data_IF_459126490363
#
_entry.id   IF_459126490363
#
_cell.length_a   1.000
_cell.length_b   1.000
_cell.length_c   1.000
_cell.angle_alpha   90.00
_cell.angle_beta   90.00
_cell.angle_gamma   90.00
#
_symmetry.space_group_name_H-M   'P 1'
#
loop_
_entity.id
_entity.type
_entity.pdbx_description
1 polymer ?
#
# COMPACT_ATOMS: atom_id res chain seq x y z
N UNK A 1 -0.44 2.78 -18.19
CA UNK A 1 0.09 3.53 -19.74
C UNK A 1 1.01 2.43 -19.16
N UNK A 2 1.49 1.05 -20.35
CA UNK A 2 2.62 0.36 -20.51
C UNK A 2 2.97 0.36 -22.38
N UNK A 3 4.52 0.10 -22.14
CA UNK A 3 5.21 -0.32 -23.27
C UNK A 3 6.04 -1.62 -23.52
N UNK A 4 5.86 -2.14 -24.98
CA UNK A 4 6.19 -3.53 -24.97
C UNK A 4 7.36 -3.04 -26.42
N UNK A 5 8.38 -3.55 -26.05
CA UNK A 5 9.40 -3.09 -27.25
C UNK A 5 9.32 -4.58 -27.85
N UNK A 6 9.19 -3.77 -29.30
CA UNK A 6 8.97 -4.83 -30.48
C UNK A 6 9.61 -4.52 -31.56
N UNK A 7 10.82 -5.27 -32.11
CA UNK A 7 11.93 -5.10 -33.16
C UNK A 7 12.31 -3.55 -32.90
N UNK A 8 12.57 -3.20 -31.81
CA UNK A 8 13.14 -1.96 -31.25
C UNK A 8 12.67 -0.83 -31.13
N UNK A 9 11.29 -0.60 -31.62
CA UNK A 9 10.12 0.17 -31.32
C UNK A 9 8.89 -0.25 -30.56
N UNK A 10 8.93 1.03 -29.54
CA UNK A 10 7.97 1.08 -28.37
C UNK A 10 6.76 1.11 -28.91
N UNK A 11 5.88 -0.21 -28.02
CA UNK A 11 4.51 -0.37 -28.86
C UNK A 11 3.68 -0.19 -27.36
N UNK A 12 2.55 1.54 -27.41
CA UNK A 12 2.00 1.33 -26.15
C UNK A 12 0.63 1.17 -26.00
N UNK A 13 0.24 0.52 -24.66
CA UNK A 13 -0.71 0.03 -24.30
C UNK A 13 -1.42 0.77 -23.26
N UNK A 14 -2.97 0.86 -22.91
CA UNK A 14 -3.71 1.72 -22.02
C UNK A 14 -4.48 0.42 -21.78
N UNK A 15 -4.61 0.56 -20.69
CA UNK A 15 -5.64 -0.94 -19.85
C UNK A 15 -6.75 -0.06 -19.47
N UNK A 16 -8.29 -0.97 -20.18
CA UNK A 16 -9.35 0.29 -20.13
C UNK A 16 -9.81 -0.02 -18.93
N UNK A 17 -11.04 0.19 -18.52
CA UNK A 17 -11.47 0.01 -17.28
C UNK A 17 -11.93 -0.95 -16.69
N UNK A 18 -11.54 -1.84 -17.12
CA UNK A 18 -11.60 -3.70 -16.58
C UNK A 18 -10.15 -3.87 -16.36
N UNK A 19 -9.44 -2.98 -16.36
CA UNK A 19 -8.08 -3.01 -15.79
C UNK A 19 -7.23 -4.19 -16.61
N UNK A 20 -7.70 -4.39 -18.33
CA UNK A 20 -7.52 -5.56 -19.48
C UNK A 20 -6.28 -4.41 -20.35
N UNK A 21 -5.84 -4.60 -21.08
CA UNK A 21 -5.44 -4.79 -22.30
C UNK A 21 -4.50 -6.06 -23.17
N UNK A 22 -4.70 -5.51 -24.61
CA UNK A 22 -4.31 -6.85 -25.50
C UNK A 22 -2.95 -6.38 -26.33
N UNK A 23 -1.68 -6.65 -26.56
CA UNK A 23 -1.06 -6.73 -27.16
C UNK A 23 -0.64 -7.65 -28.78
N UNK A 24 -0.68 -7.29 -29.32
CA UNK A 24 -0.16 -7.99 -30.47
C UNK A 24 -1.23 -7.61 -31.85
N UNK A 25 -1.01 -8.53 -32.59
CA UNK A 25 0.02 -10.13 -33.14
C UNK A 25 1.55 -9.77 -32.54
N UNK A 26 2.17 -10.38 -32.28
CA UNK A 26 3.68 -10.08 -31.73
C UNK A 26 4.40 -11.47 -32.33
N UNK A 27 5.86 -11.31 -32.81
CA UNK A 27 6.68 -12.42 -33.52
C UNK A 27 7.32 -13.00 -32.63
N UNK A 28 7.14 -14.24 -32.84
CA UNK A 28 8.11 -15.18 -31.51
C UNK A 28 9.30 -14.74 -31.09
N UNK A 29 9.64 -14.13 -29.97
CA UNK A 29 10.86 -13.91 -29.34
C UNK A 29 10.41 -13.27 -27.71
N UNK A 30 11.40 -13.09 -26.96
CA UNK A 30 11.06 -12.63 -25.70
C UNK A 30 10.91 -10.97 -25.75
N UNK A 31 10.32 -10.08 -24.42
CA UNK A 31 9.83 -8.87 -24.75
C UNK A 31 9.25 -8.81 -23.40
N UNK A 32 9.72 -7.43 -23.03
CA UNK A 32 9.42 -6.84 -21.73
C UNK A 32 8.35 -5.59 -21.78
N UNK A 33 7.34 -6.16 -20.51
CA UNK A 33 6.52 -5.04 -20.78
C UNK A 33 6.96 -4.01 -19.58
N UNK A 34 7.07 -2.70 -19.40
CA UNK A 34 7.29 -1.75 -18.67
C UNK A 34 6.02 -0.57 -18.20
N UNK A 35 5.96 -0.57 -17.54
CA UNK A 35 4.58 0.83 -17.22
C UNK A 35 5.62 2.03 -17.35
N UNK A 36 4.79 2.96 -18.55
CA UNK A 36 5.58 3.89 -18.17
C UNK A 36 4.14 5.17 -17.32
N UNK A 37 3.52 4.92 -17.08
CA UNK A 37 2.26 6.07 -16.60
C UNK A 37 1.33 4.75 -15.48
N UNK A 38 1.42 5.31 -13.74
CA UNK A 38 0.30 4.31 -13.14
C UNK A 38 -0.82 4.60 -13.12
N UNK A 39 -1.81 4.59 -12.54
CA UNK A 39 -2.87 4.85 -12.29
C UNK A 39 -3.18 5.63 -11.23
N UNK A 40 -4.55 6.22 -11.02
CA UNK A 40 -4.34 7.25 -9.83
C UNK A 40 -4.07 6.25 -8.99
N UNK A 41 -3.88 6.63 -7.35
CA UNK A 41 -3.14 5.85 -6.34
C UNK A 41 -2.14 4.81 -6.19
N UNK A 42 -1.87 4.93 -7.33
CA UNK A 42 -0.47 3.84 -7.25
C UNK A 42 0.83 4.24 -7.23
N UNK A 43 1.79 3.79 -7.10
CA UNK A 43 3.34 3.97 -7.35
C UNK A 43 3.52 3.01 -8.94
N UNK A 44 4.80 4.25 -9.87
CA UNK A 44 4.88 3.74 -10.96
C UNK A 44 6.12 2.71 -10.54
N UNK A 45 5.78 1.57 -11.37
CA UNK A 45 6.49 0.58 -11.71
C UNK A 45 7.85 0.51 -11.57
N UNK A 46 9.26 0.29 -11.27
CA UNK A 46 10.17 0.42 -11.82
C UNK A 46 10.85 -1.41 -12.89
N UNK A 47 10.25 -1.90 -11.95
CA UNK A 47 10.85 -3.05 -12.96
C UNK A 47 9.94 -3.46 -13.97
N UNK A 48 10.40 -4.44 -14.84
CA UNK A 48 9.73 -4.75 -16.04
C UNK A 48 9.51 -6.28 -16.05
N UNK A 49 8.46 -6.11 -17.01
CA UNK A 49 7.71 -7.92 -16.40
C UNK A 49 8.35 -8.73 -17.96
N UNK A 50 9.07 -9.70 -18.04
CA UNK A 50 9.59 -10.38 -19.46
C UNK A 50 7.98 -11.33 -19.23
N UNK A 51 8.20 -11.07 -21.06
CA UNK A 51 7.12 -12.89 -21.48
C UNK A 51 7.44 -13.02 -22.77
N UNK A 52 6.86 -14.18 -23.54
CA UNK A 52 7.77 -14.65 -24.32
C UNK A 52 6.96 -14.92 -24.99
N UNK A 53 6.94 -15.02 -26.39
CA UNK A 53 6.42 -15.80 -27.95
C UNK A 53 6.35 -17.27 -28.08
N UNK A 54 6.01 -17.82 -28.36
CA UNK A 54 6.19 -19.19 -28.65
C UNK A 54 4.98 -19.52 -29.94
N UNK A 55 5.19 -21.07 -30.56
CA UNK A 55 4.32 -21.61 -30.97
C UNK A 55 3.59 -22.39 -30.05
N UNK A 56 3.59 -22.35 -28.29
CA UNK A 56 2.92 -22.82 -27.84
C UNK A 56 1.75 -21.39 -27.18
N UNK A 57 1.86 -20.54 -27.19
CA UNK A 57 1.99 -18.64 -26.99
C UNK A 57 -0.28 -18.87 -27.46
N UNK A 58 -0.48 -19.11 -26.31
CA UNK A 58 -1.81 -18.51 -27.16
C UNK A 58 -2.40 -16.82 -26.68
N UNK A 59 -3.44 -16.46 -27.50
CA UNK A 59 -4.10 -15.37 -27.22
C UNK A 59 -5.36 -15.05 -25.74
N UNK A 60 -5.53 -16.30 -25.26
CA UNK A 60 -6.21 -16.60 -24.24
C UNK A 60 -5.06 -16.54 -22.90
N UNK A 61 -4.16 -16.59 -22.94
CA UNK A 61 -2.80 -16.31 -21.91
C UNK A 61 -3.42 -15.17 -20.98
N UNK A 62 -3.41 -15.01 -20.16
CA UNK A 62 -3.52 -14.12 -19.23
C UNK A 62 -2.27 -13.19 -18.07
N UNK A 63 -1.28 -12.70 -17.94
CA UNK A 63 -0.79 -11.70 -17.43
C UNK A 63 -1.03 -11.48 -16.55
N UNK A 64 -1.33 -11.43 -14.97
CA UNK A 64 -1.69 -10.84 -14.26
C UNK A 64 -0.19 -9.52 -14.01
N UNK A 65 -0.81 -8.80 -14.07
CA UNK A 65 0.19 -7.23 -13.32
C UNK A 65 -0.27 -6.71 -12.47
N UNK A 66 0.34 -6.45 -11.12
CA UNK A 66 0.52 -5.93 -9.76
C UNK A 66 0.70 -4.45 -9.61
N UNK A 67 -0.05 -3.74 -9.74
CA UNK A 67 0.57 -2.58 -9.04
C UNK A 67 0.77 -2.03 -7.18
N UNK A 68 1.20 -1.28 -7.40
CA UNK A 68 1.80 -0.68 -5.48
C UNK A 68 0.98 0.12 -5.62
N UNK A 69 -0.11 0.09 -4.21
CA UNK A 69 -0.37 1.39 -4.28
C UNK A 69 0.14 2.51 -3.51
N UNK A 70 -0.19 4.11 -3.65
CA UNK A 70 0.45 4.48 -2.76
C UNK A 70 -0.05 4.54 -1.52
N UNK A 71 0.79 4.49 -0.02
CA UNK A 71 0.13 4.00 0.67
C UNK A 71 0.35 5.97 1.73
N UNK A 72 -1.00 6.04 2.20
CA UNK A 72 -0.83 7.51 2.86
C UNK A 72 0.49 7.33 4.63
N UNK A 73 0.81 8.54 5.06
CA UNK A 73 2.11 8.69 5.85
C UNK A 73 1.15 8.14 6.79
N UNK A 74 1.56 6.99 7.46
CA UNK A 74 0.78 6.72 8.55
C UNK A 74 0.73 7.40 9.51
N UNK A 75 -0.62 8.13 10.11
CA UNK A 75 -1.09 8.73 10.97
C UNK A 75 -0.52 8.10 12.19
N UNK A 76 0.73 9.16 12.90
CA UNK A 76 1.01 9.01 13.96
C UNK A 76 0.28 9.10 15.05
N UNK A 77 -1.03 8.57 15.36
CA UNK A 77 -1.80 8.48 16.62
C UNK A 77 -1.05 9.15 17.81
N UNK A 78 -1.60 9.98 18.02
CA UNK A 78 -0.93 10.69 19.49
C UNK A 78 -1.15 9.64 20.94
N UNK A 79 -0.12 9.46 21.82
CA UNK A 79 -0.56 8.12 22.60
C UNK A 79 -1.66 9.01 23.69
N UNK A 80 -2.69 8.93 23.50
CA UNK A 80 -3.55 9.80 24.63
C UNK A 80 -4.15 9.00 25.32
N UNK A 81 -3.21 8.01 26.06
CA UNK A 81 -4.26 6.98 26.75
C UNK A 81 -2.94 6.02 27.20
N UNK A 82 -2.34 6.95 27.96
CA UNK A 82 -1.11 5.59 28.99
C UNK A 82 -1.08 5.40 30.10
N UNK A 83 -1.50 4.09 30.39
CA UNK A 83 -1.47 3.66 31.82
C UNK A 83 -0.51 4.10 33.03
N UNK A 84 0.61 5.05 32.44
CA UNK A 84 1.00 6.06 34.20
C UNK A 84 0.39 7.12 34.24
N UNK A 85 -0.82 7.40 33.07
CA UNK A 85 -1.17 8.80 33.29
C UNK A 85 -2.47 8.21 34.29
N UNK A 86 -3.22 7.36 33.93
CA UNK A 86 -4.49 6.64 34.87
C UNK A 86 -3.80 6.50 36.15
N UNK A 87 -2.49 5.58 36.53
CA UNK A 87 -2.29 5.62 37.43
C UNK A 87 -1.68 6.41 38.62
N UNK A 88 -1.22 7.47 37.70
CA UNK A 88 -1.19 8.66 38.97
C UNK A 88 -2.21 9.46 39.41
N UNK A 89 -3.61 9.60 38.14
CA UNK A 89 -4.79 9.94 38.66
C UNK A 89 -5.36 9.36 39.70
N UNK A 90 -5.26 8.37 39.43
CA UNK A 90 -5.91 7.12 40.32
C UNK A 90 -5.09 7.09 41.73
N UNK A 91 -3.76 7.75 41.97
CA UNK A 91 -3.10 7.42 43.38
C UNK A 91 -3.30 8.69 43.79
N UNK A 92 -3.40 10.24 42.88
CA UNK A 92 -3.93 11.20 43.53
C UNK A 92 -5.23 11.37 43.96
N UNK A 93 -6.47 10.66 43.43
CA UNK A 93 -7.46 10.57 44.22
C UNK A 93 -7.23 9.35 45.84
N UNK A 94 -6.63 8.31 45.50
CA UNK A 94 -6.51 7.43 46.82
C UNK A 94 -5.98 8.53 48.10
N UNK A 95 -4.65 9.65 47.77
CA UNK A 95 -4.24 10.42 48.42
C UNK A 95 -4.78 11.63 48.92
N UNK A 96 -5.81 11.93 48.21
CA UNK A 96 -7.32 13.03 48.78
C UNK A 96 -7.95 12.64 49.43
N UNK A 97 -8.73 10.84 49.64
CA UNK A 97 -9.32 10.55 50.11
C UNK A 97 -8.87 10.09 50.92
N UNK A 98 -7.64 9.78 51.43
CA UNK A 98 -6.93 9.09 52.59
C UNK A 98 -6.43 10.54 53.59
N UNK A 99 -5.99 11.62 52.81
CA UNK A 99 -5.78 12.93 53.84
C UNK A 99 -6.93 13.53 53.94
N UNK A 100 -8.25 14.00 53.50
CA UNK A 100 -9.34 14.28 53.98
C UNK A 100 -10.01 12.93 55.00
N UNK A 101 -9.71 11.78 55.18
CA UNK A 101 -9.72 10.43 56.18
C UNK A 101 -9.37 11.15 57.49
N UNK A 102 -7.86 11.72 57.59
CA UNK A 102 -7.01 11.64 58.54
C UNK A 102 -7.02 12.64 59.17
N UNK A 103 -7.85 14.10 57.86
CA UNK A 103 -8.18 15.48 58.96
C UNK A 103 -9.43 15.59 59.82
N UNK A 104 -10.17 14.72 59.20
CA UNK A 104 -11.70 14.54 59.87
C UNK A 104 -11.22 13.16 60.89
N UNK A 105 -10.60 12.67 61.04
CA UNK A 105 -10.18 11.67 62.59
C UNK A 105 -9.60 12.71 63.59
N UNK A 106 -8.75 13.18 63.45
CA UNK A 106 -8.24 13.97 64.12
C UNK A 106 -8.72 15.30 64.61
N UNK A 107 -10.13 15.65 64.07
CA UNK A 107 -11.38 16.43 64.54
C UNK A 107 -11.87 16.14 65.52
N UNK A 108 -11.75 14.88 66.18
CA UNK A 108 -12.67 14.30 66.94
C UNK A 108 -12.02 14.08 67.97
#
# INVERSE_FOLDING_TARGET
MKEVIVDGFPYHVTSGANGQFVVGPLPYGTYYLKEVKAPAGYILAQDTIPFEITSDSHVSEIVKIKNKPITPPGIEIPYTGNAVVIAVLSLGIILFLLGYRLVTYTKR
#
